data_IF_935851973492
#
_entry.id   IF_935851973492
#
_cell.length_a   1.000
_cell.length_b   1.000
_cell.length_c   1.000
_cell.angle_alpha   90.00
_cell.angle_beta   90.00
_cell.angle_gamma   90.00
#
_symmetry.space_group_name_H-M   'P 1'
#
loop_
_entity.id
_entity.type
_entity.pdbx_description
1 polymer ?
#
# COMPACT_ATOMS: atom_id res chain seq x y z
N UNK A 1 -3.49 -19.77 0.22
CA UNK A 1 -5.08 -19.26 -0.16
C UNK A 1 -4.87 -17.87 0.42
N UNK A 2 -5.30 -16.79 0.05
CA UNK A 2 -4.67 -15.65 0.94
C UNK A 2 -5.90 -15.20 1.47
N UNK A 3 -5.39 -14.45 2.30
CA UNK A 3 -6.27 -13.64 3.17
C UNK A 3 -6.87 -12.77 3.43
N UNK A 4 -8.19 -11.88 3.42
CA UNK A 4 -8.56 -10.99 3.09
C UNK A 4 -9.64 -10.92 4.53
N UNK A 5 -9.05 -9.56 5.09
CA UNK A 5 -9.82 -9.00 6.46
C UNK A 5 -10.79 -7.92 6.12
N UNK A 6 -12.13 -8.01 6.56
CA UNK A 6 -13.24 -6.77 6.27
C UNK A 6 -12.86 -6.18 7.99
N UNK A 7 -13.30 -5.02 7.64
CA UNK A 7 -13.47 -4.33 8.64
C UNK A 7 -14.70 -2.97 8.14
N UNK A 8 -15.45 -3.44 9.19
CA UNK A 8 -16.84 -2.55 8.75
C UNK A 8 -18.33 -3.14 9.32
N UNK A 9 -18.48 -2.06 10.11
CA UNK A 9 -19.64 -1.97 10.39
C UNK A 9 -21.07 -2.91 10.46
N UNK A 10 -21.43 -2.02 8.90
CA UNK A 10 -22.37 -2.54 7.67
C UNK A 10 -22.35 -3.71 7.80
N UNK A 11 -23.32 -4.75 8.31
CA UNK A 11 -23.40 -6.36 8.55
C UNK A 11 -23.74 -6.88 6.48
N UNK A 12 -24.97 -5.83 5.76
CA UNK A 12 -25.09 -6.22 4.96
C UNK A 12 -23.93 -5.91 3.95
N UNK A 13 -23.18 -5.06 3.61
CA UNK A 13 -21.74 -4.38 3.29
C UNK A 13 -20.95 -5.48 3.54
N UNK A 14 -20.57 -5.78 4.79
CA UNK A 14 -19.72 -6.92 4.74
C UNK A 14 -19.70 -8.50 4.23
N UNK A 15 -21.65 -8.77 3.71
CA UNK A 15 -21.98 -9.98 3.69
C UNK A 15 -21.66 -9.99 2.03
N UNK A 16 -21.99 -8.86 1.34
CA UNK A 16 -21.98 -8.82 -0.04
C UNK A 16 -20.28 -9.00 -0.29
N UNK A 17 -19.54 -8.45 0.50
CA UNK A 17 -18.11 -8.21 -0.15
C UNK A 17 -17.58 -9.38 0.53
N UNK A 18 -18.11 -10.36 1.13
CA UNK A 18 -17.74 -11.47 1.60
C UNK A 18 -17.93 -12.65 1.04
N UNK A 19 -19.27 -12.32 0.06
CA UNK A 19 -19.62 -13.74 -0.86
C UNK A 19 -19.00 -13.33 -1.97
N UNK A 20 -18.69 -12.23 -2.48
CA UNK A 20 -17.96 -11.52 -3.59
C UNK A 20 -16.56 -12.37 -3.89
N UNK A 21 -16.09 -12.00 -2.66
CA UNK A 21 -14.29 -12.32 -2.38
C UNK A 21 -14.18 -13.74 -2.24
N UNK A 22 -15.08 -14.90 -1.48
CA UNK A 22 -15.50 -15.98 -1.03
C UNK A 22 -15.55 -16.93 -2.66
N UNK A 23 -15.84 -15.99 -3.92
CA UNK A 23 -15.64 -16.60 -4.96
C UNK A 23 -14.50 -16.71 -6.13
N UNK A 24 -13.72 -15.92 -5.07
CA UNK A 24 -12.33 -15.73 -5.87
C UNK A 24 -11.34 -16.82 -4.52
N UNK A 25 -10.63 -17.51 -4.79
CA UNK A 25 -9.18 -18.25 -3.91
C UNK A 25 -8.95 -17.66 -2.96
N UNK A 26 -9.54 -16.69 -1.82
CA UNK A 26 -9.41 -16.34 -0.82
C UNK A 26 -10.08 -16.76 0.48
N UNK A 27 -9.47 -16.84 1.56
CA UNK A 27 -10.06 -16.87 3.13
C UNK A 27 -10.41 -15.41 3.81
N UNK A 28 -11.71 -15.22 3.65
CA UNK A 28 -12.08 -14.43 4.27
C UNK A 28 -12.69 -14.16 5.81
N UNK A 29 -12.19 -12.98 6.41
CA UNK A 29 -12.93 -13.50 8.00
C UNK A 29 -13.32 -11.47 7.59
N UNK A 30 -14.56 -11.24 9.22
CA UNK A 30 -15.04 -10.22 9.08
C UNK A 30 -14.93 -9.54 10.63
N UNK A 31 -15.00 -8.53 10.73
CA UNK A 31 -15.10 -7.79 12.22
C UNK A 31 -15.78 -6.72 12.13
N UNK A 32 -16.53 -6.47 12.55
CA UNK A 32 -18.00 -5.16 12.66
C UNK A 32 -16.84 -3.79 13.29
N UNK A 33 -15.99 -3.98 13.60
CA UNK A 33 -15.02 -2.82 14.13
C UNK A 33 -14.88 -2.65 15.52
N UNK A 34 -15.05 -3.53 15.92
CA UNK A 34 -14.62 -4.04 17.87
C UNK A 34 -13.79 -4.03 18.09
N UNK A 35 -13.55 -3.56 19.34
CA UNK A 35 -12.40 -4.01 20.30
C UNK A 35 -11.28 -5.57 20.33
N UNK A 36 -11.63 -6.49 19.28
CA UNK A 36 -11.53 -7.49 18.96
C UNK A 36 -10.44 -7.64 17.48
N UNK A 37 -10.48 -6.42 16.59
CA UNK A 37 -10.37 -6.14 15.71
C UNK A 37 -8.76 -6.38 15.44
N UNK A 38 -7.93 -5.93 16.26
CA UNK A 38 -6.36 -5.64 16.52
C UNK A 38 -5.90 -7.39 16.56
N UNK A 39 -6.65 -7.91 17.57
CA UNK A 39 -6.00 -9.27 18.02
C UNK A 39 -6.14 -10.28 16.63
N UNK A 40 -7.50 -10.08 16.03
CA UNK A 40 -8.00 -10.46 15.12
C UNK A 40 -6.59 -10.43 13.63
N UNK A 41 -6.22 -9.24 13.69
CA UNK A 41 -5.44 -8.71 12.77
C UNK A 41 -3.99 -9.55 12.88
N UNK A 42 -3.67 -9.28 14.43
CA UNK A 42 -2.25 -10.05 14.40
C UNK A 42 -1.96 -11.63 15.06
N UNK A 43 -3.16 -12.04 14.94
CA UNK A 43 -3.41 -13.85 15.12
C UNK A 43 -3.47 -14.32 13.71
N UNK A 44 -4.36 -13.87 12.70
CA UNK A 44 -5.03 -14.12 11.48
C UNK A 44 -3.58 -13.97 10.50
N UNK A 45 -3.27 -12.77 11.01
CA UNK A 45 -2.00 -12.34 9.79
C UNK A 45 -2.70 -12.04 8.32
N UNK A 46 -3.47 -11.28 7.88
CA UNK A 46 -4.07 -11.25 6.65
C UNK A 46 -2.94 -10.69 5.66
N UNK A 47 -3.31 -11.20 4.12
CA UNK A 47 -2.36 -10.48 3.43
C UNK A 47 -3.33 -9.32 2.68
N UNK A 48 -4.33 -8.44 3.03
CA UNK A 48 -4.56 -7.65 2.71
C UNK A 48 -6.22 -7.36 3.82
N UNK A 49 -6.12 -5.88 3.95
CA UNK A 49 -7.70 -5.50 4.83
C UNK A 49 -8.35 -4.49 4.12
N UNK A 50 -9.63 -4.98 4.06
CA UNK A 50 -10.73 -3.57 3.76
C UNK A 50 -10.78 -3.49 4.90
N UNK A 51 -11.25 -1.54 4.90
CA UNK A 51 -11.52 -1.21 6.39
C UNK A 51 -11.85 0.51 6.04
N UNK A 52 -13.50 0.33 6.56
CA UNK A 52 -14.07 0.87 6.92
C UNK A 52 -13.39 2.61 7.51
N UNK A 53 -13.90 4.07 7.40
CA UNK A 53 -13.37 4.71 7.68
C UNK A 53 -14.58 5.09 9.19
N UNK A 54 -15.62 4.72 8.82
CA UNK A 54 -16.77 5.45 9.43
C UNK A 54 -17.26 4.15 10.42
N UNK A 55 -16.78 3.63 11.48
CA UNK A 55 -16.73 3.19 12.32
C UNK A 55 -17.14 3.85 14.02
N UNK A 56 -18.66 2.60 14.27
CA UNK A 56 -19.22 3.69 15.44
C UNK A 56 -18.18 3.66 16.78
N UNK A 57 -17.70 3.47 16.97
CA UNK A 57 -16.56 3.13 18.22
C UNK A 57 -15.40 3.86 18.10
N UNK A 58 -14.79 4.03 16.46
CA UNK A 58 -13.34 4.34 16.60
C UNK A 58 -12.95 4.58 15.22
N UNK A 59 -12.01 5.61 15.18
CA UNK A 59 -11.73 6.04 13.95
C UNK A 59 -11.35 5.60 13.10
N UNK A 60 -11.57 4.62 12.06
CA UNK A 60 -11.01 3.86 10.98
C UNK A 60 -9.34 4.67 10.84
N UNK A 61 -9.11 6.07 10.58
CA UNK A 61 -7.84 6.26 10.17
C UNK A 61 -6.41 6.13 11.44
N UNK A 62 -7.42 6.13 12.95
CA UNK A 62 -5.93 5.35 13.79
C UNK A 62 -6.43 4.09 13.73
N UNK A 63 -7.78 3.08 13.23
CA UNK A 63 -7.13 1.47 12.97
C UNK A 63 -6.07 1.57 11.70
N UNK A 64 -6.71 2.49 10.92
CA UNK A 64 -5.04 2.67 9.95
C UNK A 64 -3.66 2.60 10.30
N UNK A 65 -3.63 3.65 11.42
CA UNK A 65 -1.88 3.80 11.99
C UNK A 65 -1.44 2.59 12.89
N UNK A 66 -2.41 1.89 13.59
CA UNK A 66 -2.28 0.76 14.36
C UNK A 66 -2.20 -0.42 13.49
N UNK A 67 -2.37 -0.72 12.20
CA UNK A 67 -2.10 -1.98 11.38
C UNK A 67 -0.44 -1.25 11.15
N UNK A 68 -0.60 0.01 10.17
CA UNK A 68 0.83 0.12 10.26
C UNK A 68 2.13 0.27 11.43
N UNK A 69 1.74 0.24 12.39
CA UNK A 69 2.22 0.12 13.26
C UNK A 69 3.30 -1.34 13.74
N UNK A 70 1.90 -2.69 12.98
CA UNK A 70 2.67 -3.59 13.53
C UNK A 70 2.81 -4.52 11.56
N UNK A 71 2.88 -3.52 10.52
CA UNK A 71 3.79 -3.89 9.54
C UNK A 71 3.05 -3.55 8.37
N UNK A 72 3.19 -4.32 6.94
CA UNK A 72 3.25 -3.65 6.09
C UNK A 72 2.04 -4.16 5.05
N UNK A 73 1.10 -4.64 6.16
CA UNK A 73 -0.26 -5.43 5.15
C UNK A 73 -0.90 -3.96 4.20
N UNK A 74 -1.05 -4.64 2.99
CA UNK A 74 -2.43 -3.71 2.41
C UNK A 74 -3.49 -3.43 2.60
N UNK A 75 -4.26 -2.16 2.84
CA UNK A 75 -5.18 -1.50 2.92
C UNK A 75 -5.97 -1.16 2.31
N UNK A 76 -7.09 -1.25 2.01
CA UNK A 76 -8.21 -0.21 1.32
C UNK A 76 -8.93 -0.34 1.81
N UNK A 77 -8.84 1.04 1.48
CA UNK A 77 -10.17 2.15 2.36
C UNK A 77 -11.47 1.92 1.50
N UNK A 78 -12.39 1.63 2.40
CA UNK A 78 -13.71 1.60 1.65
C UNK A 78 -15.04 2.85 2.51
N UNK A 79 -15.41 3.91 2.28
CA UNK A 79 -16.03 5.27 2.82
C UNK A 79 -17.28 5.60 2.27
N UNK A 80 -17.76 6.02 2.88
CA UNK A 80 -18.69 7.40 2.34
C UNK A 80 -17.91 8.60 2.27
N UNK A 81 -16.89 8.75 3.04
CA UNK A 81 -15.91 10.30 2.94
C UNK A 81 -15.23 10.32 1.52
N UNK A 82 -16.34 10.98 0.54
CA UNK A 82 -16.19 10.63 -0.66
C UNK A 82 -15.05 12.42 -1.23
N UNK A 83 -14.73 13.02 -0.45
CA UNK A 83 -14.08 13.96 -0.44
C UNK A 83 -12.42 14.40 -1.22
N UNK A 84 -12.00 14.70 -1.44
CA UNK A 84 -10.74 14.87 -2.07
C UNK A 84 -9.82 15.01 -1.46
N UNK A 85 -9.93 15.65 -0.10
CA UNK A 85 -9.25 15.90 1.33
C UNK A 85 -9.33 15.00 1.99
N UNK A 86 -10.57 13.89 1.82
CA UNK A 86 -10.52 12.54 2.68
C UNK A 86 -9.72 11.22 2.03
N UNK A 87 -9.67 11.68 0.94
CA UNK A 87 -8.69 10.91 -0.13
C UNK A 87 -7.16 10.46 0.41
N UNK A 88 -6.82 11.99 -0.32
CA UNK A 88 -5.41 12.64 0.40
C UNK A 88 -5.29 11.99 1.41
N UNK A 89 -6.16 12.46 2.17
CA UNK A 89 -5.20 12.61 3.80
C UNK A 89 -5.26 10.84 4.38
N UNK A 90 -5.98 9.81 3.78
CA UNK A 90 -5.96 8.55 3.72
C UNK A 90 -4.86 7.89 3.21
N UNK A 91 -4.65 8.03 2.14
CA UNK A 91 -3.81 8.02 0.88
C UNK A 91 -2.10 8.51 1.33
N UNK A 92 -1.96 9.15 2.22
CA UNK A 92 -1.06 10.06 3.03
C UNK A 92 -0.90 9.11 3.92
N UNK A 93 -1.79 9.24 5.09
CA UNK A 93 -1.60 7.90 6.41
C UNK A 93 -1.27 6.41 5.69
N UNK A 94 -0.80 5.73 4.56
CA UNK A 94 -0.39 4.71 4.18
C UNK A 94 -1.56 4.09 3.50
N UNK A 95 -2.63 4.10 3.49
CA UNK A 95 -3.86 3.27 2.46
C UNK A 95 -3.38 3.35 1.40
N UNK A 96 -3.31 1.89 0.76
CA UNK A 96 -2.64 1.30 -0.64
C UNK A 96 -3.71 1.75 -2.08
N UNK A 97 -4.88 1.95 -1.39
CA UNK A 97 -6.03 2.44 -2.47
C UNK A 97 -7.54 2.91 -1.59
N UNK A 98 -8.21 3.69 -2.36
CA UNK A 98 -9.45 4.33 -1.86
C UNK A 98 -10.96 4.20 -2.52
N UNK A 99 -11.74 3.43 -1.98
CA UNK A 99 -12.98 3.37 -2.96
C UNK A 99 -13.98 3.71 -2.30
N UNK A 100 -14.68 4.85 -2.84
CA UNK A 100 -16.06 5.69 -2.24
C UNK A 100 -17.10 4.50 -2.14
N UNK A 101 -17.84 4.92 -1.17
CA UNK A 101 -19.46 4.12 -1.31
C UNK A 101 -20.53 5.53 -1.74
N UNK A 102 -21.29 4.98 -2.68
CA UNK A 102 -21.36 3.25 -3.05
C UNK A 102 -20.68 2.82 -3.81
N UNK A 103 -20.42 1.51 -4.30
CA UNK A 103 -19.53 0.96 -5.34
C UNK A 103 -19.75 0.13 -5.77
N UNK A 104 -19.34 -0.72 -6.80
CA UNK A 104 -19.60 -1.94 -7.29
C UNK A 104 -19.01 -3.75 -6.51
N UNK A 105 -19.25 -4.12 -6.16
CA UNK A 105 -18.47 -4.87 -5.93
C UNK A 105 -17.71 -5.78 -6.30
N UNK A 106 -17.62 -5.98 -7.53
CA UNK A 106 -16.91 -6.53 -8.79
C UNK A 106 -15.47 -5.09 -8.50
N UNK A 107 -15.60 -4.05 -8.67
CA UNK A 107 -14.64 -3.27 -8.98
C UNK A 107 -14.05 -3.13 -7.34
N UNK A 108 -14.50 -4.04 -6.37
CA UNK A 108 -13.66 -3.82 -5.17
C UNK A 108 -13.27 -4.88 -5.46
N UNK A 109 -13.56 -6.15 -5.50
CA UNK A 109 -12.78 -7.42 -6.33
C UNK A 109 -11.60 -7.09 -7.30
N UNK A 110 -11.63 -6.28 -8.37
CA UNK A 110 -10.99 -6.01 -9.12
C UNK A 110 -9.09 -5.14 -8.60
N UNK A 111 -9.85 -4.61 -8.01
CA UNK A 111 -8.69 -3.71 -6.80
C UNK A 111 -8.12 -4.74 -5.84
N UNK A 112 -8.68 -5.13 -5.17
CA UNK A 112 -8.08 -6.36 -3.92
C UNK A 112 -6.80 -7.38 -5.00
N UNK A 113 -7.45 -7.67 -6.29
CA UNK A 113 -6.53 -8.42 -7.33
C UNK A 113 -5.21 -7.52 -7.56
N UNK A 114 -5.62 -6.12 -7.94
CA UNK A 114 -4.46 -5.88 -8.48
C UNK A 114 -3.73 -5.30 -7.23
N UNK A 115 -4.39 -5.15 -5.77
CA UNK A 115 -3.09 -4.58 -4.66
C UNK A 115 -2.37 -5.93 -4.32
N UNK A 116 -3.44 -7.23 -4.31
CA UNK A 116 -2.54 -8.45 -4.25
C UNK A 116 -1.75 -8.69 -5.59
N UNK A 117 -1.64 -8.93 -6.66
CA UNK A 117 -1.07 -9.09 -7.36
C UNK A 117 0.52 -8.12 -7.57
N UNK A 118 0.05 -7.43 -6.96
CA UNK A 118 1.74 -6.28 -6.62
C UNK A 118 2.41 -6.64 -5.90
N UNK A 119 2.21 -7.26 -4.86
CA UNK A 119 3.13 -8.13 -3.74
C UNK A 119 3.44 -8.90 -4.14
N UNK A 120 2.91 -10.03 -5.42
CA UNK A 120 3.43 -10.67 -5.42
C UNK A 120 4.62 -11.05 -6.92
N UNK A 121 4.57 -9.94 -8.01
CA UNK A 121 5.11 -9.52 -8.78
C UNK A 121 6.71 -9.17 -8.22
N UNK A 122 6.60 -9.15 -7.41
CA UNK A 122 8.06 -8.61 -6.48
C UNK A 122 9.15 -9.98 -5.82
N UNK A 123 8.57 -11.04 -6.63
CA UNK A 123 9.39 -12.36 -5.78
C UNK A 123 10.13 -13.18 -6.63
N UNK A 124 10.55 -12.52 -7.43
CA UNK A 124 11.92 -12.67 -8.64
C UNK A 124 13.49 -12.37 -8.55
N UNK A 125 13.98 -11.64 -7.50
CA UNK A 125 15.18 -11.19 -7.10
C UNK A 125 15.04 -11.07 -5.18
N UNK A 126 15.16 -12.19 -4.18
CA UNK A 126 15.22 -12.62 -2.97
C UNK A 126 15.74 -11.36 -2.54
N UNK A 127 17.06 -10.75 -3.07
CA UNK A 127 17.70 -9.58 -2.08
C UNK A 127 18.56 -9.28 -3.15
N UNK A 128 18.40 -7.25 -3.24
CA UNK A 128 19.67 -6.30 -3.68
C UNK A 128 20.16 -5.57 -2.69
N UNK A 129 21.01 -5.57 -3.20
CA UNK A 129 21.87 -4.53 -1.75
C UNK A 129 22.69 -3.83 -2.72
N UNK A 130 22.49 -2.22 -2.73
CA UNK A 130 22.97 -1.53 -2.89
C UNK A 130 23.66 -0.22 -2.10
N UNK A 131 25.48 -0.74 -1.53
CA UNK A 131 25.99 -0.46 -0.88
C UNK A 131 25.14 -0.32 0.44
N UNK A 132 25.29 0.51 1.75
CA UNK A 132 24.01 0.02 2.74
C UNK A 132 23.05 -0.25 2.80
N UNK A 133 22.26 0.11 1.28
CA UNK A 133 20.62 0.03 1.64
C UNK A 133 20.79 -1.58 1.27
N UNK A 134 19.98 -2.88 1.66
CA UNK A 134 19.20 -3.92 1.57
C UNK A 134 17.78 -3.91 1.44
N UNK A 135 17.34 -4.61 0.24
CA UNK A 135 15.94 -4.82 0.20
C UNK A 135 15.57 -6.58 -0.56
N UNK A 136 14.83 -6.92 0.82
CA UNK A 136 14.38 -7.96 0.34
C UNK A 136 13.21 -7.63 -0.11
N UNK A 137 12.67 -8.50 -1.17
CA UNK A 137 11.73 -8.79 -2.15
C UNK A 137 10.62 -10.18 -1.58
N UNK A 138 11.13 -10.62 -0.82
CA UNK A 138 10.42 -11.83 -0.46
C UNK A 138 9.89 -11.65 0.99
N UNK A 139 10.37 -10.42 1.60
CA UNK A 139 10.01 -9.85 3.05
C UNK A 139 9.30 -8.71 3.11
N UNK A 140 9.53 -8.43 1.73
CA UNK A 140 8.76 -6.36 1.70
C UNK A 140 9.67 -5.93 2.60
N UNK A 141 10.85 -6.07 3.28
CA UNK A 141 11.44 -5.09 4.09
C UNK A 141 12.71 -4.37 3.07
N UNK A 142 13.24 -3.21 4.03
CA UNK A 142 13.86 -2.62 3.14
C UNK A 142 14.87 -2.16 4.51
N UNK A 143 16.17 -2.29 4.52
CA UNK A 143 17.33 -1.99 5.72
C UNK A 143 18.16 -1.28 4.88
N UNK A 144 18.48 0.02 6.04
CA UNK A 144 19.72 1.41 5.83
C UNK A 144 20.57 0.80 7.07
N UNK A 145 21.76 0.63 6.81
CA UNK A 145 22.77 0.35 7.53
C UNK A 145 22.47 -0.26 8.47
N UNK A 146 21.59 -1.77 8.76
CA UNK A 146 21.75 -3.20 9.03
C UNK A 146 19.81 -2.61 9.77
N UNK A 147 19.69 -1.38 9.76
CA UNK A 147 18.23 -0.96 10.48
C UNK A 147 17.04 -1.21 9.78
N UNK A 148 16.32 -1.43 10.05
CA UNK A 148 14.87 -1.78 9.24
C UNK A 148 14.22 -0.13 8.92
N UNK A 149 13.88 -0.03 7.59
CA UNK A 149 13.22 1.14 7.56
C UNK A 149 11.66 0.98 7.34
N UNK A 150 11.09 1.66 8.06
CA UNK A 150 9.11 1.32 7.95
C UNK A 150 9.16 2.49 6.99
N UNK A 151 8.65 1.38 6.08
CA UNK A 151 8.36 1.85 4.69
C UNK A 151 6.53 1.18 4.45
N UNK A 152 5.87 2.61 4.23
CA UNK A 152 4.49 2.02 3.96
C UNK A 152 4.29 0.87 2.40
N UNK A 153 2.93 0.25 2.20
CA UNK A 153 3.38 -0.65 1.19
C UNK A 153 3.00 -0.16 -0.13
N UNK A 154 2.81 1.17 -0.29
CA UNK A 154 3.06 2.44 -1.35
C UNK A 154 4.61 2.48 -1.55
N UNK A 155 5.20 2.88 -0.92
CA UNK A 155 6.45 3.37 -0.56
C UNK A 155 7.66 2.36 -0.96
N UNK A 156 6.88 1.03 -0.20
CA UNK A 156 7.58 -0.27 -0.42
C UNK A 156 7.26 -0.50 -2.40
N UNK A 157 6.60 -0.12 -2.45
CA UNK A 157 5.84 -0.42 -3.81
C UNK A 157 6.85 0.43 -4.97
N UNK A 158 6.81 1.38 -5.19
CA UNK A 158 7.38 2.74 -5.85
C UNK A 158 9.22 2.36 -5.66
N UNK A 159 9.56 1.96 -4.39
CA UNK A 159 10.96 1.80 -4.16
C UNK A 159 11.46 0.32 -4.65
N UNK A 160 11.08 -0.20 -4.76
CA UNK A 160 11.07 -1.44 -5.51
C UNK A 160 10.90 -1.72 -7.02
N UNK A 161 10.19 -0.93 -7.62
CA UNK A 161 10.17 -1.02 -9.07
C UNK A 161 11.23 0.53 -9.41
N UNK A 162 11.47 1.53 -8.39
CA UNK A 162 12.97 1.97 -8.97
C UNK A 162 13.99 1.21 -8.84
N UNK A 163 14.31 0.43 -7.31
CA UNK A 163 15.15 -0.69 -8.07
C UNK A 163 15.56 -1.72 -8.80
N UNK A 164 14.56 -2.19 -9.26
CA UNK A 164 14.61 -3.06 -10.23
C UNK A 164 14.82 -1.83 -11.94
N UNK A 165 14.91 -1.04 -11.84
CA UNK A 165 14.83 -0.09 -12.78
C UNK A 165 16.28 1.12 -12.87
N UNK A 166 17.39 0.46 -12.10
CA UNK A 166 18.13 1.69 -11.59
C UNK A 166 18.45 2.36 -12.90
N UNK A 167 19.03 4.13 -12.53
CA UNK A 167 19.16 4.54 -14.01
C UNK A 167 18.09 5.36 -14.92
N UNK A 168 16.94 4.29 -15.17
CA UNK A 168 16.28 4.68 -15.41
C UNK A 168 15.19 6.05 -15.27
N UNK A 169 14.75 6.99 -16.12
CA UNK A 169 14.10 8.25 -15.85
C UNK A 169 12.26 7.68 -15.84
N UNK A 170 11.48 7.80 -15.19
CA UNK A 170 10.00 8.12 -15.78
C UNK A 170 9.36 9.12 -15.50
N UNK A 171 8.23 9.18 -16.13
CA UNK A 171 7.03 10.62 -16.12
C UNK A 171 6.65 9.92 -14.63
N UNK A 172 5.61 11.13 -13.97
CA UNK A 172 4.61 10.81 -12.78
C UNK A 172 3.17 9.61 -13.28
N UNK A 173 2.68 10.12 -14.56
CA UNK A 173 2.43 9.00 -15.55
C UNK A 173 2.53 7.69 -15.31
N UNK A 174 3.77 7.56 -15.67
CA UNK A 174 4.46 6.28 -15.74
C UNK A 174 4.76 5.32 -14.55
N UNK A 175 4.77 6.22 -13.47
CA UNK A 175 5.28 5.78 -12.21
C UNK A 175 3.74 5.23 -11.65
N UNK A 176 2.56 6.19 -11.81
CA UNK A 176 1.33 5.96 -11.25
C UNK A 176 0.73 4.95 -12.08
N UNK A 177 1.08 4.81 -13.47
CA UNK A 177 0.23 3.24 -13.84
C UNK A 177 1.05 2.34 -13.29
N UNK A 178 2.05 2.30 -13.06
CA UNK A 178 2.87 0.92 -12.86
C UNK A 178 2.93 0.36 -11.30
N UNK A 179 2.57 1.46 -10.40
CA UNK A 179 2.70 1.65 -8.59
C UNK A 179 1.46 1.46 -8.94
N UNK A 180 0.40 2.00 -9.00
CA UNK A 180 -0.62 2.24 -8.69
C UNK A 180 -1.75 1.44 -9.29
N UNK A 181 -1.38 1.52 -10.96
CA UNK A 181 -2.61 1.34 -11.78
C UNK A 181 -3.28 1.74 -12.79
N UNK A 182 -3.70 1.43 -14.05
CA UNK A 182 -4.08 2.12 -14.93
C UNK A 182 -5.40 3.08 -14.41
N UNK A 183 -6.43 2.01 -13.90
CA UNK A 183 -7.65 2.31 -13.22
C UNK A 183 -7.50 3.28 -12.15
N UNK A 184 -6.38 3.81 -11.35
CA UNK A 184 -6.29 4.78 -10.31
C UNK A 184 -6.28 6.58 -10.65
N UNK A 185 -7.78 6.91 -9.95
CA UNK A 185 -8.24 8.41 -10.12
C UNK A 185 -7.84 9.18 -9.47
N UNK A 186 -6.91 8.96 -8.19
CA UNK A 186 -6.17 9.88 -7.55
C UNK A 186 -5.29 10.35 -8.33
N UNK A 187 -4.64 12.07 -8.71
CA UNK A 187 -3.82 12.37 -9.60
C UNK A 187 -2.36 12.38 -9.24
N UNK A 188 -1.62 12.56 -10.34
CA UNK A 188 -0.34 12.08 -10.30
C UNK A 188 0.86 12.79 -9.56
N UNK A 189 0.13 13.73 -8.18
CA UNK A 189 0.33 14.24 -7.00
C UNK A 189 0.60 13.21 -5.84
N UNK A 190 0.39 11.91 -5.41
CA UNK A 190 0.28 10.93 -5.29
C UNK A 190 1.53 10.32 -5.36
N UNK A 191 2.27 10.68 -6.14
CA UNK A 191 3.88 10.03 -6.87
C UNK A 191 4.44 11.11 -6.13
N UNK A 192 4.41 12.32 -6.48
CA UNK A 192 5.44 13.25 -5.30
C UNK A 192 5.42 12.97 -3.84
N UNK A 193 4.06 12.90 -3.30
CA UNK A 193 4.19 12.92 -1.90
C UNK A 193 4.72 11.30 -1.38
N UNK A 194 4.48 10.44 -2.10
CA UNK A 194 5.12 8.56 -1.90
C UNK A 194 6.98 9.15 -2.34
N UNK A 195 7.36 9.72 -3.33
CA UNK A 195 8.59 10.35 -3.42
C UNK A 195 9.81 10.97 -2.36
N UNK A 196 8.90 11.63 -1.54
CA UNK A 196 8.89 12.96 -1.09
C UNK A 196 8.79 11.97 0.51
N UNK A 197 8.29 11.21 0.74
CA UNK A 197 8.29 10.13 2.11
C UNK A 197 9.92 8.94 1.95
N UNK A 198 9.86 8.53 0.64
CA UNK A 198 11.03 7.97 0.28
C UNK A 198 12.49 8.55 0.94
N UNK A 199 12.41 9.45 0.59
CA UNK A 199 13.74 10.50 0.58
C UNK A 199 13.60 10.79 1.79
N UNK A 200 12.53 11.13 2.98
CA UNK A 200 13.17 11.10 4.31
C UNK A 200 13.32 10.02 4.75
N UNK A 201 13.17 8.42 4.34
CA UNK A 201 13.53 7.55 5.04
C UNK A 201 14.73 6.94 4.69
N UNK A 202 15.19 7.21 3.24
CA UNK A 202 16.09 7.33 2.59
C UNK A 202 17.82 8.96 3.24
N UNK A 203 17.44 8.79 4.13
CA UNK A 203 18.12 10.54 4.26
C UNK A 203 19.13 10.67 4.71
N UNK A 204 19.70 8.91 5.39
CA UNK A 204 20.66 8.57 5.91
C UNK A 204 21.65 7.49 4.82
N UNK A 205 21.09 7.51 3.48
CA UNK A 205 22.16 6.67 2.67
C UNK A 205 22.93 7.54 1.63
N UNK A 206 24.26 6.86 1.65
CA UNK A 206 25.17 7.64 0.71
C UNK A 206 24.77 8.01 -0.22
N UNK A 207 25.04 9.35 -0.89
CA UNK A 207 24.51 9.51 -2.22
C UNK A 207 25.28 8.81 -3.04
N UNK A 208 26.41 8.77 -2.50
CA UNK A 208 27.66 7.82 -3.27
C UNK A 208 27.57 6.66 -3.41
N UNK A 209 26.69 5.83 -2.62
CA UNK A 209 25.32 4.59 -3.28
C UNK A 209 24.95 4.79 -4.14
N UNK A 210 23.45 5.63 -3.95
CA UNK A 210 22.88 5.56 -4.76
C UNK A 210 21.68 7.09 -3.92
N UNK A 211 20.94 7.50 -4.77
CA UNK A 211 19.46 8.60 -4.44
C UNK A 211 18.72 8.50 -5.43
N UNK A 212 17.62 9.36 -5.18
CA UNK A 212 16.41 9.44 -5.74
C UNK A 212 16.50 10.67 -6.66
N UNK A 213 16.06 11.23 -8.08
CA UNK A 213 16.86 12.22 -8.26
C UNK A 213 15.43 12.41 -8.88
N UNK A 214 15.14 13.85 -9.33
CA UNK A 214 14.28 14.62 -9.97
C UNK A 214 14.50 15.31 -11.24
N UNK A 215 14.45 14.83 -12.26
CA UNK A 215 14.87 14.90 -13.59
C UNK A 215 13.50 16.33 -13.92
N UNK A 216 14.08 17.27 -14.20
CA UNK A 216 12.58 18.73 -14.20
C UNK A 216 12.51 18.51 -15.50
N UNK A 217 10.80 18.40 -15.73
CA UNK A 217 10.22 18.17 -17.20
C UNK A 217 9.64 16.68 -17.46
N UNK A 218 10.46 16.01 -17.12
CA UNK A 218 10.64 14.33 -17.33
C UNK A 218 9.90 13.69 -15.62
N UNK A 219 10.45 13.66 -14.65
CA UNK A 219 10.07 12.75 -14.05
C UNK A 219 10.74 12.35 -12.62
N UNK A 220 11.18 11.17 -12.26
CA UNK A 220 11.53 10.30 -11.18
C UNK A 220 12.79 9.48 -11.87
N UNK A 221 13.77 9.57 -11.22
CA UNK A 221 14.82 8.75 -11.36
C UNK A 221 15.57 7.95 -10.48
N UNK A 222 15.90 7.09 -9.28
CA UNK A 222 16.55 6.07 -8.74
C UNK A 222 17.88 5.68 -9.35
N UNK A 223 19.16 7.03 -8.99
CA UNK A 223 20.45 7.11 -9.50
C UNK A 223 21.59 5.77 -8.62
N UNK A 224 21.89 5.01 -9.07
CA UNK A 224 22.76 3.74 -8.26
C UNK A 224 24.32 4.02 -9.17
N UNK A 225 25.23 4.27 -8.26
CA UNK A 225 26.52 4.34 -8.27
C UNK A 225 27.15 2.30 -8.72
#
# INVERSE_FOLDING_TARGET
MKKVLIIEDEAPIARILQAYLEREPYSVKWNPGDGGMLDLFLTWKPDLVLLDLMLPDLDGLDVLKQIRQHGSCPVIILTARGSVPDRLQGLQQGADDYIPKPFDPDEVIARVQAVLRRSAYMADSRTVRLGSLVVDFTACTVYLHDKLLPLYPRDWSLLAFLIKHPNQCFSREQLLDRVWGMDYEGGDRVVDTTIKRLRQCLQDWPPSEGEILTIRGLGYSLHVH
#
